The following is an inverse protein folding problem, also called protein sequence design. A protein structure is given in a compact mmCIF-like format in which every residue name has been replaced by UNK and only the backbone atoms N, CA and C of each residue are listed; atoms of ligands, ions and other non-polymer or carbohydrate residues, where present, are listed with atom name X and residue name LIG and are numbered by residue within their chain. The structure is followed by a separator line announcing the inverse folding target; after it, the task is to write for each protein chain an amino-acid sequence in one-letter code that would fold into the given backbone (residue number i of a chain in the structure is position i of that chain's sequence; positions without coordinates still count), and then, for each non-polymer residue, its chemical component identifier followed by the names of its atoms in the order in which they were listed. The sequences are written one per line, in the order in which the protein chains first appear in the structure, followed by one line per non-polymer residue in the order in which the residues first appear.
data_IF_282194531530
#
_entry.id   IF_282194531530
#
_cell.length_a   1.000
_cell.length_b   1.000
_cell.length_c   1.000
_cell.angle_alpha   90.00
_cell.angle_beta   90.00
_cell.angle_gamma   90.00
#
_symmetry.space_group_name_H-M   'P 1'
#
loop_
_entity.id
_entity.type
_entity.pdbx_description
1 polymer ?
#
# COMPACT_ATOMS: atom_id res chain seq x y z
N UNK A 1 15.21 -8.03 14.40
CA UNK A 1 16.22 -7.77 13.02
C UNK A 1 15.59 -8.61 12.04
N UNK A 2 14.82 -7.99 10.97
CA UNK A 2 14.29 -9.29 10.26
C UNK A 2 15.45 -10.14 9.50
N UNK A 3 14.87 -11.11 9.09
CA UNK A 3 16.01 -11.90 8.70
C UNK A 3 15.42 -12.24 6.84
N UNK A 4 16.14 -11.98 6.02
CA UNK A 4 15.30 -12.18 4.51
C UNK A 4 16.51 -13.59 4.55
N UNK A 5 15.50 -13.97 3.52
CA UNK A 5 15.91 -15.22 2.59
C UNK A 5 17.60 -14.89 2.15
N UNK A 6 18.09 -16.00 1.93
CA UNK A 6 19.33 -16.17 0.79
C UNK A 6 18.54 -15.41 -0.12
N UNK A 7 17.81 -15.72 -1.26
CA UNK A 7 17.28 -15.85 -2.49
C UNK A 7 17.15 -14.33 -2.80
N UNK A 8 16.21 -13.70 -1.59
CA UNK A 8 15.68 -12.20 -1.54
C UNK A 8 17.39 -11.10 -0.80
N UNK A 9 18.50 -11.56 -0.33
CA UNK A 9 19.91 -11.05 -0.53
C UNK A 9 20.38 -10.97 -2.01
N UNK A 10 20.09 -12.41 -2.46
CA UNK A 10 21.00 -12.55 -4.10
C UNK A 10 20.41 -11.76 -5.07
N UNK A 11 18.61 -11.25 -4.63
CA UNK A 11 17.92 -10.23 -5.76
C UNK A 11 18.78 -8.74 -5.11
N UNK A 12 18.67 -8.71 -3.48
CA UNK A 12 19.13 -7.16 -3.33
C UNK A 12 20.72 -6.53 -4.49
N UNK A 13 21.31 -7.99 -3.87
CA UNK A 13 22.87 -7.61 -4.46
C UNK A 13 22.80 -7.72 -5.93
N UNK A 14 21.97 -8.23 -6.82
CA UNK A 14 21.98 -7.81 -8.29
C UNK A 14 20.87 -6.78 -8.61
N UNK A 15 20.28 -6.21 -7.75
CA UNK A 15 19.55 -4.92 -8.34
C UNK A 15 20.81 -4.03 -8.08
N UNK A 16 21.52 -4.01 -6.65
CA UNK A 16 22.12 -2.81 -6.29
C UNK A 16 23.27 -3.38 -7.57
N UNK A 17 24.10 -3.76 -8.01
CA UNK A 17 24.81 -3.62 -9.07
C UNK A 17 24.37 -3.74 -10.44
N UNK A 18 23.26 -3.66 -11.50
CA UNK A 18 22.87 -3.23 -12.36
C UNK A 18 22.69 -1.91 -12.40
N UNK A 19 21.97 -1.30 -10.92
CA UNK A 19 22.10 0.25 -10.76
C UNK A 19 23.29 1.02 -10.76
N UNK A 20 24.51 0.28 -10.08
CA UNK A 20 25.76 0.97 -9.57
C UNK A 20 25.79 1.18 -7.99
N UNK A 21 24.58 0.60 -7.07
CA UNK A 21 24.14 1.18 -5.59
C UNK A 21 25.21 0.19 -5.04
N UNK A 22 25.78 1.19 -4.23
CA UNK A 22 26.53 0.29 -3.73
C UNK A 22 25.77 -0.78 -2.24
N UNK A 23 26.40 -1.84 -2.44
CA UNK A 23 25.45 -3.06 -1.77
C UNK A 23 25.07 -3.14 -0.87
N UNK A 24 26.43 -2.74 0.20
CA UNK A 24 25.99 -2.76 1.84
C UNK A 24 24.92 -1.70 1.91
N UNK A 25 24.65 -0.61 1.11
CA UNK A 25 24.13 0.76 1.30
C UNK A 25 22.57 -0.06 1.16
N UNK A 26 22.21 -0.42 -0.14
CA UNK A 26 21.04 -1.22 -0.69
C UNK A 26 20.74 -2.08 0.07
N UNK A 27 21.47 -2.77 0.74
CA UNK A 27 21.04 -3.92 1.90
C UNK A 27 20.78 -3.25 3.45
N UNK A 28 21.23 -2.05 3.97
CA UNK A 28 20.77 -1.60 5.28
C UNK A 28 19.45 -1.08 4.51
N UNK A 29 19.39 -0.58 3.57
CA UNK A 29 17.78 0.33 3.15
C UNK A 29 16.52 -0.74 3.33
N UNK A 30 16.84 -2.07 2.58
CA UNK A 30 16.06 -3.20 2.98
C UNK A 30 15.97 -3.28 4.09
N UNK A 31 17.33 -3.44 4.92
CA UNK A 31 17.00 -4.10 5.96
C UNK A 31 15.89 -3.47 7.33
N UNK A 32 16.24 -1.82 7.06
CA UNK A 32 15.16 -0.94 7.58
C UNK A 32 14.20 -0.21 6.99
N UNK A 33 13.70 -0.35 5.99
CA UNK A 33 12.70 0.52 5.56
C UNK A 33 11.76 -0.73 4.78
N UNK A 34 12.14 -2.06 4.65
CA UNK A 34 11.08 -3.11 4.20
C UNK A 34 10.51 -3.13 5.47
N UNK A 35 8.72 -3.85 5.20
CA UNK A 35 8.22 -4.27 6.15
C UNK A 35 8.02 -5.93 6.65
N UNK A 36 9.31 -6.52 6.06
CA UNK A 36 9.84 -7.60 6.14
C UNK A 36 8.74 -8.72 5.38
N UNK A 37 7.60 -8.21 4.98
CA UNK A 37 6.46 -9.00 4.23
C UNK A 37 6.11 -8.35 3.02
N UNK A 38 6.02 -8.83 2.09
CA UNK A 38 5.34 -8.73 0.51
C UNK A 38 4.14 -8.48 0.02
N UNK A 39 3.96 -9.91 0.79
CA UNK A 39 2.26 -9.93 0.45
C UNK A 39 1.31 -9.77 1.72
N UNK A 40 -0.24 -9.85 1.54
CA UNK A 40 -0.90 -9.79 2.02
C UNK A 40 -1.03 -11.76 2.63
N UNK A 41 -2.44 -11.83 3.89
CA UNK A 41 -2.24 -13.59 4.23
C UNK A 41 -2.90 -14.35 3.26
N UNK A 42 -3.70 -13.54 1.87
CA UNK A 42 -3.73 -14.33 0.54
C UNK A 42 -2.79 -14.71 -0.47
N UNK A 43 -1.33 -14.55 0.40
CA UNK A 43 0.14 -14.81 -0.73
C UNK A 43 -0.38 -14.62 -1.77
N UNK A 44 -0.91 -13.77 -2.01
CA UNK A 44 -1.28 -13.00 -3.87
C UNK A 44 -1.37 -11.86 -3.70
N UNK A 45 -1.98 -11.04 -2.91
CA UNK A 45 -1.92 -9.43 -2.82
C UNK A 45 -1.10 -8.90 -2.35
N UNK A 46 -0.41 -7.85 -3.25
CA UNK A 46 0.79 -7.44 -2.08
C UNK A 46 0.46 -6.53 -1.42
N UNK A 47 0.78 -6.41 0.06
CA UNK A 47 0.83 -6.17 1.15
C UNK A 47 0.41 -4.12 0.82
N UNK A 48 -0.42 -3.58 1.33
CA UNK A 48 -0.96 -2.60 1.39
C UNK A 48 -1.08 -1.37 2.47
N UNK A 49 -1.38 -0.43 2.22
CA UNK A 49 -2.49 0.61 2.68
C UNK A 49 -3.05 1.22 1.91
N UNK A 50 -4.59 1.42 1.93
CA UNK A 50 -5.60 1.89 1.03
C UNK A 50 -5.50 3.52 2.01
N UNK A 51 -5.30 4.44 1.10
CA UNK A 51 -4.92 5.87 1.07
C UNK A 51 -6.34 6.80 0.71
N UNK A 52 -7.24 7.13 1.89
CA UNK A 52 -8.64 7.31 2.08
C UNK A 52 -8.77 9.01 1.14
N UNK A 53 -7.41 9.62 1.43
CA UNK A 53 -7.27 11.18 0.64
C UNK A 53 -6.88 11.04 -0.23
N UNK A 54 -6.06 10.10 -0.68
CA UNK A 54 -5.50 9.79 -2.55
C UNK A 54 -6.72 9.64 -3.01
N UNK A 55 -7.69 8.50 -2.26
CA UNK A 55 -9.16 8.18 -3.34
C UNK A 55 -9.81 9.10 -3.17
N UNK A 56 -10.01 10.23 -2.48
CA UNK A 56 -10.74 11.15 -2.57
C UNK A 56 -10.04 12.42 -3.51
N UNK A 57 -9.11 12.56 -4.08
CA UNK A 57 -8.14 13.09 -4.90
C UNK A 57 -8.49 12.55 -6.23
N UNK A 58 -8.48 11.33 -6.32
CA UNK A 58 -7.86 10.74 -7.51
C UNK A 58 -9.66 10.68 -8.48
N UNK A 59 -11.19 10.86 -7.23
CA UNK A 59 -12.25 10.63 -7.39
C UNK A 59 -12.23 11.85 -8.15
N UNK A 60 -12.19 13.09 -7.25
CA UNK A 60 -12.34 14.66 -7.52
C UNK A 60 -11.72 14.70 -9.09
N UNK A 61 -10.60 14.23 -9.54
CA UNK A 61 -10.20 14.45 -10.72
C UNK A 61 -10.92 13.65 -11.65
N UNK A 62 -11.26 12.24 -11.89
CA UNK A 62 -11.72 10.96 -12.93
C UNK A 62 -13.06 11.22 -12.98
N UNK A 63 -13.43 10.78 -11.56
CA UNK A 63 -14.70 10.39 -11.10
C UNK A 63 -15.60 11.03 -10.33
N UNK A 64 -15.74 12.66 -10.54
CA UNK A 64 -16.24 13.62 -9.53
C UNK A 64 -17.88 12.99 -8.92
N UNK A 65 -18.55 12.39 -9.58
CA UNK A 65 -19.81 11.88 -9.27
C UNK A 65 -19.85 10.56 -8.67
N UNK A 66 -18.98 10.23 -8.33
CA UNK A 66 -18.50 8.82 -6.86
C UNK A 66 -18.14 9.58 -6.20
N UNK A 67 -17.67 11.22 -5.58
CA UNK A 67 -17.10 11.44 -4.92
C UNK A 67 -18.00 10.97 -3.91
N UNK A 68 -19.08 11.94 -3.47
CA UNK A 68 -19.86 12.01 -1.98
C UNK A 68 -20.39 10.37 -1.80
N UNK A 69 -20.62 9.67 -2.28
CA UNK A 69 -21.19 8.46 -2.32
C UNK A 69 -20.07 7.72 -1.45
N UNK A 70 -18.84 8.00 -2.11
CA UNK A 70 -17.00 7.16 -1.47
C UNK A 70 -17.10 8.67 -0.01
N UNK A 71 -17.63 9.42 0.21
CA UNK A 71 -17.35 10.19 1.68
C UNK A 71 -18.48 9.62 2.92
N UNK A 72 -19.72 9.52 1.60
CA UNK A 72 -20.74 9.19 2.67
C UNK A 72 -20.78 7.64 3.62
N UNK A 73 -19.87 7.00 2.27
CA UNK A 73 -19.51 5.36 3.10
C UNK A 73 -18.42 5.65 3.97
N UNK A 74 -17.59 6.30 4.05
CA UNK A 74 -16.31 6.51 4.52
C UNK A 74 -15.25 6.41 3.77
N UNK A 75 -15.40 5.99 2.82
CA UNK A 75 -14.30 5.65 2.07
C UNK A 75 -13.12 6.84 1.44
N UNK A 76 -13.73 7.63 1.27
CA UNK A 76 -12.95 9.06 1.12
C UNK A 76 -13.21 10.28 1.89
N UNK A 77 -11.82 10.56 2.02
CA UNK A 77 -11.71 12.07 3.13
C UNK A 77 -10.68 13.05 2.29
N UNK A 78 -11.62 14.35 2.48
CA UNK A 78 -10.43 15.44 1.96
C UNK A 78 -8.97 15.74 2.25
N UNK A 79 -8.87 15.35 3.53
CA UNK A 79 -7.22 15.68 4.07
C UNK A 79 -7.20 14.27 5.13
N UNK A 80 -6.01 13.57 5.15
CA UNK A 80 -4.91 12.92 5.97
C UNK A 80 -5.80 13.29 7.70
N UNK A 81 -6.31 11.85 7.69
CA UNK A 81 -6.06 12.22 9.28
C UNK A 81 -6.45 10.26 9.60
N UNK A 82 -5.33 10.71 10.38
CA UNK A 82 -5.20 9.54 11.66
C UNK A 82 -6.54 8.97 11.56
N UNK A 83 -7.11 9.32 12.66
CA UNK A 83 -8.13 8.50 13.35
C UNK A 83 -9.49 7.72 12.37
N UNK A 84 -9.04 8.09 10.91
CA UNK A 84 -10.46 7.86 9.85
C UNK A 84 -9.58 7.01 9.06
N UNK A 85 -8.27 7.33 8.88
CA UNK A 85 -7.61 7.09 7.52
C UNK A 85 -7.26 5.31 7.74
N UNK A 86 -7.14 4.58 8.59
CA UNK A 86 -6.01 3.30 9.11
C UNK A 86 -7.27 2.64 9.57
N UNK A 87 -8.62 3.43 10.42
CA UNK A 87 -9.15 2.53 11.88
C UNK A 87 -9.82 0.80 11.55
N UNK A 88 -9.83 0.27 9.95
CA UNK A 88 -10.35 -0.68 9.76
C UNK A 88 -9.37 -1.48 9.09
N UNK A 89 -7.91 -0.75 8.77
CA UNK A 89 -6.63 -1.54 8.43
C UNK A 89 -5.62 -2.64 9.01
N UNK A 90 -6.36 -2.67 10.23
CA UNK A 90 -4.90 -3.25 11.63
C UNK A 90 -4.94 -4.62 10.57
N UNK A 91 -5.64 -4.83 9.93
CA UNK A 91 -5.45 -6.65 9.69
C UNK A 91 -5.70 -7.05 7.76
N UNK A 92 -4.81 -8.02 7.36
CA UNK A 92 -5.05 -8.10 6.40
C UNK A 92 -6.02 -8.41 5.49
N UNK A 93 -6.86 -8.94 6.40
CA UNK A 93 -8.22 -8.92 6.12
C UNK A 93 -9.04 -7.59 6.26
N UNK A 94 -8.91 -6.78 7.08
CA UNK A 94 -9.32 -5.47 7.14
C UNK A 94 -9.23 -4.94 5.55
N UNK A 95 -7.49 -4.96 5.50
CA UNK A 95 -7.34 -3.94 4.22
C UNK A 95 -7.98 -4.67 2.82
N UNK A 96 -7.88 -6.02 2.77
CA UNK A 96 -8.52 -6.39 1.63
C UNK A 96 -9.48 -5.98 1.54
N UNK A 97 -10.71 -5.90 2.28
CA UNK A 97 -11.97 -5.57 2.40
C UNK A 97 -12.48 -3.96 2.11
N UNK A 98 -11.48 -2.99 2.72
CA UNK A 98 -11.46 -1.74 2.39
C UNK A 98 -10.69 -1.56 0.86
N UNK A 99 -10.25 -2.23 0.51
CA UNK A 99 -10.34 -1.89 -1.26
C UNK A 99 -10.82 -2.39 -1.62
N UNK A 100 -11.57 -3.56 -1.81
CA UNK A 100 -13.14 -4.71 -2.26
C UNK A 100 -13.88 -3.52 -1.87
N UNK A 101 -14.37 -2.54 -1.20
CA UNK A 101 -14.80 -1.89 -1.22
C UNK A 101 -14.89 -0.57 -1.90
N UNK A 102 -13.50 -0.09 -2.03
CA UNK A 102 -13.33 1.02 -2.60
C UNK A 102 -13.19 0.60 -4.07
N UNK A 103 -13.11 -0.68 -4.68
CA UNK A 103 -13.01 -0.97 -5.96
C UNK A 103 -14.54 -0.76 -6.72
N UNK A 104 -15.57 -1.01 -5.33
CA UNK A 104 -16.74 -1.66 -5.77
C UNK A 104 -17.74 0.10 -5.95
N UNK A 105 -16.83 1.29 -6.08
CA UNK A 105 -17.17 2.29 -6.01
C UNK A 105 -16.36 2.96 -7.96
N UNK A 106 -15.10 2.60 -7.61
CA UNK A 106 -14.31 3.11 -8.89
C UNK A 106 -13.21 2.33 -8.56
N UNK A 107 -12.46 1.28 -9.72
CA UNK A 107 -11.53 0.21 -9.71
C UNK A 107 -10.04 0.98 -10.29
N UNK A 108 -10.60 2.26 -11.04
CA UNK A 108 -9.34 2.68 -10.91
C UNK A 108 -8.93 3.70 -10.32
N UNK A 109 -9.30 4.44 -9.61
CA UNK A 109 -8.87 5.28 -9.03
C UNK A 109 -8.47 4.73 -7.06
N UNK A 110 -9.42 3.30 -7.10
CA UNK A 110 -9.33 2.61 -5.77
C UNK A 110 -7.80 1.69 -5.94
#
# INVERSE_FOLDING_TARGET
MITFSDDVLKEVVAVAKDNGIETAALLAVVEIESAGRALEDDGKTPRLLFERHIFHRELRKRAPEKLERAVEVGLAIPKWNRAVQYKDQGTSRGRLAVLARARAIDTECA
#
